data_IF_552205605938
#
_entry.id   IF_552205605938
#
_cell.length_a   1.000
_cell.length_b   1.000
_cell.length_c   1.000
_cell.angle_alpha   90.00
_cell.angle_beta   90.00
_cell.angle_gamma   90.00
#
_symmetry.space_group_name_H-M   'P 1'
#
loop_
_entity.id
_entity.type
_entity.pdbx_description
1 polymer ?
#
# COMPACT_ATOMS: atom_id res chain seq x y z
N UNK A 1 39.93 17.94 22.32
CA UNK A 1 39.95 18.33 21.11
C UNK A 1 38.44 17.44 20.47
N UNK A 2 37.45 18.52 20.48
CA UNK A 2 36.55 18.37 20.00
C UNK A 2 36.24 17.39 18.67
N UNK A 3 35.43 16.52 18.86
CA UNK A 3 35.35 15.25 17.94
C UNK A 3 33.86 15.83 17.42
N UNK A 4 33.60 16.90 16.24
CA UNK A 4 32.35 17.08 15.64
C UNK A 4 32.35 16.58 14.06
N UNK A 5 31.56 15.46 13.86
CA UNK A 5 31.63 15.00 12.41
C UNK A 5 31.49 16.29 11.52
N UNK A 6 32.17 15.71 10.57
CA UNK A 6 31.94 17.47 9.02
C UNK A 6 30.81 17.27 8.37
N UNK A 7 30.04 16.29 8.89
CA UNK A 7 28.83 15.92 8.12
C UNK A 7 27.34 16.36 8.76
N UNK A 8 26.95 16.92 8.83
CA UNK A 8 25.61 17.59 8.55
C UNK A 8 24.40 16.91 7.95
N UNK A 9 23.34 16.63 8.63
CA UNK A 9 22.19 16.20 7.47
C UNK A 9 21.10 17.28 7.35
N UNK A 10 21.11 17.77 6.27
CA UNK A 10 20.48 18.96 5.91
C UNK A 10 18.94 18.48 5.22
N UNK A 11 18.06 18.97 5.46
CA UNK A 11 17.02 18.61 4.46
C UNK A 11 16.12 20.16 4.02
N UNK A 12 16.56 19.86 3.05
CA UNK A 12 16.00 20.64 1.42
C UNK A 12 14.56 20.46 1.14
N UNK A 13 14.33 21.76 0.74
CA UNK A 13 12.35 21.88 -0.10
C UNK A 13 13.24 22.12 -1.61
N UNK A 14 13.11 21.77 -2.20
CA UNK A 14 13.37 22.19 -3.67
C UNK A 14 12.12 22.19 -4.47
N UNK A 15 11.60 23.16 -5.04
CA UNK A 15 10.35 23.47 -5.91
C UNK A 15 10.99 22.78 -7.09
N UNK A 16 9.84 22.27 -8.05
CA UNK A 16 10.12 21.34 -8.94
C UNK A 16 10.34 22.75 -10.55
N UNK A 17 10.56 22.55 -11.25
CA UNK A 17 11.23 23.50 -12.30
C UNK A 17 10.06 23.11 -13.41
N UNK A 18 9.24 24.20 -14.39
CA UNK A 18 9.05 23.94 -15.31
C UNK A 18 9.71 22.85 -16.22
N UNK A 19 8.97 21.83 -16.33
CA UNK A 19 9.67 20.77 -17.30
C UNK A 19 9.96 19.57 -16.54
N UNK A 20 10.14 19.94 -15.39
CA UNK A 20 10.66 18.26 -14.26
C UNK A 20 10.00 17.75 -13.83
N UNK A 21 8.53 18.56 -13.73
CA UNK A 21 7.22 17.42 -13.25
C UNK A 21 7.33 16.05 -13.71
N UNK A 22 7.81 15.70 -14.73
CA UNK A 22 7.43 14.17 -14.88
C UNK A 22 8.57 13.50 -13.91
N UNK A 23 9.67 13.52 -14.13
CA UNK A 23 11.03 13.18 -13.08
C UNK A 23 10.46 13.41 -11.78
N UNK A 24 10.09 14.75 -11.36
CA UNK A 24 9.68 15.02 -9.69
C UNK A 24 8.62 13.59 -9.54
N UNK A 25 7.52 13.27 -9.98
CA UNK A 25 6.62 12.51 -10.05
C UNK A 25 6.75 10.93 -10.39
N UNK A 26 7.86 10.89 -11.24
CA UNK A 26 8.92 9.44 -10.89
C UNK A 26 9.31 9.31 -9.97
N UNK A 27 10.25 10.39 -9.20
CA UNK A 27 10.73 10.29 -7.89
C UNK A 27 9.73 9.75 -6.88
N UNK A 28 8.27 10.75 -7.26
CA UNK A 28 7.64 10.16 -5.90
C UNK A 28 7.18 8.99 -6.29
N UNK A 29 6.69 8.35 -7.08
CA UNK A 29 6.22 7.03 -7.28
C UNK A 29 7.31 6.13 -6.91
N UNK A 30 8.27 6.23 -7.40
CA UNK A 30 9.87 5.58 -6.72
C UNK A 30 9.71 5.25 -5.09
N UNK A 31 9.88 6.25 -5.15
CA UNK A 31 9.93 6.43 -3.42
C UNK A 31 8.93 6.30 -2.53
N UNK A 32 7.37 6.24 -3.29
CA UNK A 32 6.51 5.39 -2.52
C UNK A 32 6.46 4.00 -2.57
N UNK A 33 6.98 3.50 -3.67
CA UNK A 33 7.08 1.78 -4.31
C UNK A 33 8.25 1.17 -3.28
N UNK A 34 9.58 1.70 -2.56
CA UNK A 34 10.37 1.56 -1.38
C UNK A 34 9.92 1.34 -0.65
N UNK A 35 8.59 2.67 0.20
CA UNK A 35 7.94 2.61 1.34
C UNK A 35 6.86 1.49 1.39
N UNK A 36 6.56 0.46 0.10
CA UNK A 36 5.71 -0.50 0.37
C UNK A 36 6.52 -1.33 0.70
N UNK A 37 8.42 -1.54 0.16
CA UNK A 37 8.43 -2.56 0.76
C UNK A 37 9.22 -2.89 1.83
N UNK A 38 9.23 -1.63 2.62
CA UNK A 38 9.22 -1.39 4.07
C UNK A 38 8.58 -2.31 4.93
N UNK A 39 7.14 -2.06 4.50
CA UNK A 39 5.99 -2.64 4.85
C UNK A 39 6.17 -3.59 5.13
N UNK A 40 6.50 -4.67 3.52
CA UNK A 40 6.99 -6.19 3.64
C UNK A 40 7.95 -6.59 4.88
N UNK A 41 8.71 -6.04 4.50
CA UNK A 41 10.05 -6.24 5.81
C UNK A 41 9.78 -6.37 7.33
N UNK A 42 8.61 -5.11 7.56
CA UNK A 42 7.56 -5.17 8.92
C UNK A 42 6.51 -6.63 8.97
N UNK A 43 5.91 -7.07 7.62
CA UNK A 43 5.13 -8.37 7.81
C UNK A 43 5.94 -9.41 7.53
N UNK A 44 7.36 -9.61 7.43
CA UNK A 44 8.41 -10.48 7.19
C UNK A 44 8.28 -10.95 8.69
N UNK A 45 8.82 -9.81 9.62
CA UNK A 45 9.32 -9.68 11.12
C UNK A 45 7.85 -10.20 11.96
N UNK A 46 6.87 -9.93 11.61
CA UNK A 46 5.41 -10.34 12.24
C UNK A 46 5.27 -12.08 12.24
N UNK A 47 5.86 -12.61 11.02
CA UNK A 47 5.96 -14.41 11.43
C UNK A 47 6.80 -14.91 12.70
N UNK A 48 7.73 -13.89 13.09
CA UNK A 48 8.68 -14.38 14.06
C UNK A 48 8.06 -14.02 15.54
N UNK A 49 7.03 -13.49 15.96
CA UNK A 49 6.50 -13.01 16.94
C UNK A 49 6.03 -14.70 17.48
N UNK A 50 6.01 -14.18 19.36
CA UNK A 50 5.65 -16.11 19.54
C UNK A 50 4.66 -15.96 20.48
N UNK A 51 3.94 -14.11 20.97
CA UNK A 51 2.74 -14.10 21.86
C UNK A 51 1.79 -13.44 20.74
N UNK A 52 0.62 -14.21 20.67
CA UNK A 52 -0.63 -14.07 20.23
C UNK A 52 -1.01 -12.17 20.41
N UNK A 53 -1.36 -12.14 21.23
CA UNK A 53 -1.43 -10.63 21.86
C UNK A 53 -0.76 -9.52 20.79
N UNK A 54 0.62 -10.05 20.91
CA UNK A 54 1.41 -9.11 20.14
C UNK A 54 0.95 -9.13 18.88
N UNK A 55 1.46 -10.35 18.41
CA UNK A 55 0.91 -10.82 16.64
C UNK A 55 -0.43 -10.08 16.45
N UNK A 56 -1.49 -10.20 16.96
CA UNK A 56 -2.88 -10.08 16.49
C UNK A 56 -2.27 -7.59 16.55
N UNK A 57 -1.88 -7.44 17.60
CA UNK A 57 -1.64 -5.64 17.31
C UNK A 57 -0.78 -5.29 16.25
N UNK A 58 0.42 -6.38 16.06
CA UNK A 58 1.84 -6.24 14.59
C UNK A 58 0.35 -6.37 13.09
N UNK A 59 -0.34 -7.20 13.41
CA UNK A 59 -0.96 -7.32 12.24
C UNK A 59 -2.10 -6.47 12.07
N UNK A 60 -2.68 -5.92 13.05
CA UNK A 60 -3.79 -4.70 12.68
C UNK A 60 -2.96 -3.32 12.11
N UNK A 61 -1.54 -3.23 13.05
CA UNK A 61 -0.44 -2.02 12.62
C UNK A 61 -0.24 -2.08 11.26
N UNK A 62 0.21 -3.67 10.94
CA UNK A 62 0.73 -3.96 9.50
C UNK A 62 -0.26 -3.12 8.10
N UNK A 63 -1.28 -4.01 8.54
CA UNK A 63 -2.76 -3.89 7.87
C UNK A 63 -2.66 -2.74 7.52
N UNK A 64 -2.66 -1.57 8.27
CA UNK A 64 -3.32 -0.05 8.08
C UNK A 64 -2.11 0.19 7.70
N UNK A 65 -0.60 0.20 8.10
CA UNK A 65 0.26 0.38 6.89
C UNK A 65 0.33 0.42 5.38
N UNK A 66 0.13 -0.72 5.18
CA UNK A 66 -0.14 -1.55 3.77
C UNK A 66 -1.21 -0.36 3.15
N UNK A 67 -2.41 -0.18 3.47
CA UNK A 67 -3.65 0.09 3.08
C UNK A 67 -3.19 1.58 2.90
N UNK A 68 -2.45 2.26 3.90
CA UNK A 68 -2.48 3.83 3.56
C UNK A 68 -1.23 3.68 2.40
N UNK A 69 -0.05 2.71 2.57
CA UNK A 69 1.08 3.22 1.15
C UNK A 69 0.51 2.47 0.16
N UNK A 70 -0.87 1.64 -0.31
CA UNK A 70 -1.05 1.24 -1.30
C UNK A 70 -2.18 2.66 -2.19
N UNK A 71 -2.53 3.59 -0.94
CA UNK A 71 -3.42 4.96 -1.48
C UNK A 71 -2.46 5.87 -1.89
N UNK A 72 -1.61 5.76 -1.18
CA UNK A 72 -0.49 6.88 -1.46
C UNK A 72 0.35 6.50 -2.90
N UNK A 73 0.94 5.37 -3.15
CA UNK A 73 1.41 4.75 -3.87
C UNK A 73 0.10 4.99 -5.46
N UNK A 74 -0.86 4.73 -5.41
CA UNK A 74 -2.14 5.19 -6.38
C UNK A 74 -1.92 6.48 -6.86
N UNK A 75 -2.09 7.24 -5.38
CA UNK A 75 -2.31 8.96 -5.79
C UNK A 75 -1.06 9.25 -6.70
N UNK A 76 0.06 8.55 -6.05
CA UNK A 76 1.45 8.77 -6.66
C UNK A 76 1.21 8.28 -8.25
N UNK A 77 1.00 7.34 -8.63
CA UNK A 77 0.48 6.63 -10.25
C UNK A 77 -0.22 7.93 -10.81
N UNK A 78 -0.88 8.26 -10.27
CA UNK A 78 -1.83 8.74 -11.10
C UNK A 78 -1.37 10.68 -11.01
N UNK A 79 -0.91 10.86 -10.31
CA UNK A 79 -0.10 12.04 -10.45
C UNK A 79 1.06 11.78 -11.97
N UNK A 80 1.84 11.11 -11.80
CA UNK A 80 2.77 10.72 -12.58
C UNK A 80 2.05 10.42 -13.91
N UNK A 81 1.28 9.96 -14.30
CA UNK A 81 0.06 9.51 -15.16
C UNK A 81 -0.19 10.95 -16.04
N UNK A 82 0.01 11.93 -15.18
CA UNK A 82 -0.62 13.08 -15.43
C UNK A 82 0.18 13.76 -16.16
N UNK A 83 1.00 13.82 -15.47
CA UNK A 83 2.61 14.38 -16.03
C UNK A 83 2.98 13.91 -17.33
N UNK A 84 3.21 12.62 -17.42
CA UNK A 84 3.53 11.76 -18.85
C UNK A 84 2.99 11.94 -20.05
N UNK A 85 0.86 12.02 -19.66
CA UNK A 85 0.07 11.76 -20.56
C UNK A 85 -0.36 13.36 -21.14
N UNK A 86 -0.04 14.23 -20.32
CA UNK A 86 -0.84 15.83 -20.17
C UNK A 86 -2.53 15.49 -20.46
N UNK A 87 -3.08 14.33 -19.79
CA UNK A 87 -4.81 13.96 -20.00
C UNK A 87 -5.03 14.44 -18.22
N UNK A 88 -4.71 15.52 -17.75
CA UNK A 88 -4.91 15.88 -16.43
C UNK A 88 -6.54 15.06 -16.17
N UNK A 89 -7.68 15.53 -16.70
CA UNK A 89 -9.10 15.40 -16.08
C UNK A 89 -9.04 13.77 -16.44
N UNK A 90 -9.00 13.13 -17.83
CA UNK A 90 -9.13 11.55 -17.99
C UNK A 90 -8.60 11.02 -17.18
N UNK A 91 -7.07 10.98 -16.94
CA UNK A 91 -6.29 10.30 -15.62
C UNK A 91 -7.20 10.58 -14.02
N UNK A 92 -7.60 11.79 -13.83
CA UNK A 92 -8.52 11.93 -12.60
C UNK A 92 -9.82 11.19 -12.53
N UNK A 93 -10.34 10.35 -13.85
CA UNK A 93 -11.75 9.75 -13.95
C UNK A 93 -11.27 8.46 -13.67
N UNK A 94 -10.15 8.08 -14.17
CA UNK A 94 -9.55 6.50 -13.39
C UNK A 94 -9.95 6.16 -12.19
N UNK A 95 -9.41 7.31 -11.32
CA UNK A 95 -9.97 6.97 -9.99
C UNK A 95 -11.27 6.21 -9.25
N UNK A 96 -12.32 6.67 -10.65
CA UNK A 96 -13.84 5.88 -10.47
C UNK A 96 -14.14 5.01 -11.37
N UNK A 97 -14.06 3.46 -11.08
CA UNK A 97 -14.47 2.07 -11.97
C UNK A 97 -14.91 2.51 -12.85
N UNK A 98 -16.81 3.14 -12.66
CA UNK A 98 -17.51 3.29 -13.93
C UNK A 98 -17.22 4.40 -14.99
N UNK A 99 -15.94 4.88 -15.00
CA UNK A 99 -15.29 5.84 -15.82
C UNK A 99 -14.27 5.67 -16.70
N UNK A 100 -13.27 3.97 -16.06
CA UNK A 100 -12.48 4.26 -16.15
C UNK A 100 -12.38 3.81 -17.59
N UNK A 101 -12.90 2.58 -18.20
CA UNK A 101 -13.46 1.94 -19.97
C UNK A 101 -13.12 3.54 -20.70
N UNK A 102 -13.73 4.75 -20.33
CA UNK A 102 -14.13 5.59 -21.51
C UNK A 102 -12.63 6.47 -21.08
N UNK A 103 -12.45 6.68 -19.79
CA UNK A 103 -11.12 7.33 -19.75
C UNK A 103 -9.42 6.93 -20.39
N UNK A 104 -9.61 5.30 -20.45
CA UNK A 104 -8.69 4.77 -21.16
C UNK A 104 -8.14 4.97 -22.31
N UNK A 105 -9.94 5.24 -23.17
CA UNK A 105 -9.55 4.91 -24.58
C UNK A 105 -9.58 6.48 -24.96
N UNK A 106 -9.99 7.49 -23.79
CA UNK A 106 -9.44 9.05 -24.33
C UNK A 106 -8.20 9.09 -24.35
N UNK A 107 -7.27 8.62 -23.15
CA UNK A 107 -5.86 8.82 -22.99
C UNK A 107 -5.21 7.80 -23.82
N UNK A 108 -5.87 6.83 -24.67
CA UNK A 108 -4.81 6.10 -25.43
C UNK A 108 -5.12 7.25 -26.95
N UNK A 109 -6.14 7.28 -27.26
CA UNK A 109 -6.28 8.40 -28.48
C UNK A 109 -5.84 9.20 -28.46
N UNK A 110 -5.17 10.07 -27.23
CA UNK A 110 -4.73 11.73 -27.11
C UNK A 110 -3.64 11.75 -26.87
N UNK A 111 -3.10 10.40 -26.41
CA UNK A 111 -1.51 10.05 -25.59
C UNK A 111 -0.72 9.10 -26.76
N UNK A 112 0.17 9.34 -26.93
CA UNK A 112 1.50 8.28 -27.63
C UNK A 112 1.78 7.55 -26.45
N UNK A 113 2.10 7.75 -25.50
CA UNK A 113 2.47 7.06 -24.22
C UNK A 113 1.62 5.59 -23.61
N UNK A 114 2.24 4.77 -24.02
CA UNK A 114 1.36 3.46 -23.34
C UNK A 114 1.00 3.21 -21.80
N UNK A 115 -0.07 3.05 -21.75
CA UNK A 115 -0.83 2.87 -20.13
C UNK A 115 -1.44 1.76 -19.80
N UNK A 116 -0.69 0.79 -20.59
CA UNK A 116 -1.66 -0.48 -20.41
C UNK A 116 -1.13 -1.18 -18.42
N UNK A 117 0.32 -0.44 -18.63
CA UNK A 117 0.91 -1.27 -17.34
C UNK A 117 0.40 -0.40 -16.14
N UNK A 118 0.50 0.69 -16.34
CA UNK A 118 -0.30 1.55 -14.90
C UNK A 118 -1.62 1.78 -15.18
N UNK A 119 -2.61 1.09 -15.96
CA UNK A 119 -3.72 0.98 -15.58
C UNK A 119 -4.28 -0.40 -14.78
N UNK A 120 -3.10 -1.34 -15.08
CA UNK A 120 -3.69 -2.77 -14.37
C UNK A 120 -2.53 -2.86 -12.71
N UNK A 121 -1.73 -1.70 -13.13
CA UNK A 121 -1.31 -1.31 -11.55
C UNK A 121 -2.38 -0.54 -10.64
N UNK A 122 -3.08 0.36 -11.30
CA UNK A 122 -4.15 1.09 -10.79
C UNK A 122 -5.11 0.01 -10.54
N UNK A 123 -5.86 -1.05 -10.85
CA UNK A 123 -6.71 -2.23 -11.05
C UNK A 123 -6.59 -2.88 -9.39
N UNK A 124 -5.36 -3.43 -9.45
CA UNK A 124 -4.52 -4.11 -8.21
C UNK A 124 -5.03 -3.30 -7.26
N UNK A 125 -4.63 -1.96 -7.05
CA UNK A 125 -4.64 -0.94 -6.00
C UNK A 125 -6.09 -0.49 -5.38
N UNK A 126 -6.89 -0.99 -6.25
CA UNK A 126 -8.07 -0.40 -5.97
C UNK A 126 -9.02 -1.21 -4.68
N UNK A 127 -8.70 -2.13 -4.62
CA UNK A 127 -9.68 -3.06 -3.73
C UNK A 127 -9.46 -2.68 -2.95
N UNK A 128 -7.52 -2.46 -2.55
CA UNK A 128 -7.57 -1.89 -0.93
C UNK A 128 -7.98 -0.45 -0.72
N UNK A 129 -7.74 0.46 -1.81
CA UNK A 129 -8.26 1.69 -1.43
C UNK A 129 -10.10 1.66 -1.10
N UNK A 130 -10.77 1.11 -1.32
CA UNK A 130 -11.81 0.34 -1.34
C UNK A 130 -12.38 0.18 0.33
N UNK A 131 -11.10 -1.13 0.41
CA UNK A 131 -10.65 -1.49 2.23
C UNK A 131 -10.87 -0.48 3.42
N UNK A 132 -9.92 0.50 2.37
CA UNK A 132 -9.40 2.20 3.48
C UNK A 132 -10.25 2.48 3.32
N UNK A 133 -11.26 2.95 2.36
CA UNK A 133 -12.44 3.83 2.06
C UNK A 133 -13.99 3.24 3.14
N UNK A 134 -13.70 1.82 3.39
CA UNK A 134 -14.79 1.34 4.27
C UNK A 134 -14.38 1.26 6.05
N UNK A 135 -12.64 1.44 6.34
CA UNK A 135 -12.25 1.79 7.71
C UNK A 135 -12.34 3.11 7.97
N UNK A 136 -13.08 3.59 8.20
CA UNK A 136 -13.15 5.18 8.10
C UNK A 136 -12.64 5.79 10.00
N UNK A 137 -11.14 6.29 9.88
CA UNK A 137 -10.86 7.27 11.04
C UNK A 137 -11.49 6.50 12.64
N UNK A 138 -11.76 5.56 12.81
CA UNK A 138 -11.60 5.32 14.22
C UNK A 138 -11.52 3.54 14.83
N UNK A 139 -11.21 2.80 13.72
CA UNK A 139 -11.25 1.13 14.26
C UNK A 139 -10.78 0.88 12.38
N UNK A 140 -9.46 1.07 12.35
CA UNK A 140 -8.92 0.88 10.74
C UNK A 140 -8.78 -0.74 10.91
N UNK A 141 -8.58 -1.39 11.50
CA UNK A 141 -8.93 -3.10 11.80
C UNK A 141 -8.57 -3.30 13.13
N UNK A 142 -9.71 -3.26 13.59
CA UNK A 142 -10.59 -4.01 14.60
C UNK A 142 -10.04 -5.52 13.86
N UNK A 143 -9.37 -6.16 14.34
CA UNK A 143 -9.45 -7.50 14.27
C UNK A 143 -10.86 -7.92 14.34
N UNK A 144 -11.74 -8.71 13.68
CA UNK A 144 -13.15 -9.46 13.82
C UNK A 144 -12.89 -10.42 13.50
N UNK A 145 -12.84 -11.34 14.62
CA UNK A 145 -13.19 -12.90 14.28
C UNK A 145 -14.38 -13.17 13.98
N UNK A 146 -14.94 -13.99 12.63
CA UNK A 146 -16.06 -14.14 12.99
C UNK A 146 -16.61 -15.70 13.28
N UNK A 147 -17.11 -15.66 14.27
CA UNK A 147 -17.57 -17.01 15.30
C UNK A 147 -18.95 -17.46 14.65
N UNK A 148 -19.33 -17.88 13.32
CA UNK A 148 -20.36 -18.60 12.76
C UNK A 148 -21.62 -17.28 13.23
N UNK A 149 -22.24 -17.01 13.68
CA UNK A 149 -22.80 -16.02 14.08
C UNK A 149 -22.82 -14.37 14.43
N UNK A 150 -21.46 -14.10 14.70
CA UNK A 150 -21.21 -12.91 15.51
C UNK A 150 -19.83 -12.59 15.30
N UNK A 151 -19.76 -10.94 15.29
CA UNK A 151 -18.07 -10.37 14.92
C UNK A 151 -17.67 -9.67 16.86
N UNK A 152 -16.56 -10.15 17.14
CA UNK A 152 -15.67 -9.95 18.17
C UNK A 152 -14.50 -9.86 17.96
N UNK A 153 -14.04 -8.84 18.88
CA UNK A 153 -12.39 -8.65 19.18
C UNK A 153 -11.91 -9.44 19.25
N UNK A 154 -10.85 -10.26 19.01
CA UNK A 154 -9.75 -11.04 19.40
C UNK A 154 -9.33 -10.85 20.81
N UNK A 155 -8.93 -9.99 21.00
CA UNK A 155 -8.49 -9.27 22.48
C UNK A 155 -9.06 -9.49 23.80
N UNK A 156 -10.81 -9.26 22.99
CA UNK A 156 -11.91 -9.23 24.02
C UNK A 156 -11.97 -10.65 24.52
N UNK A 157 -12.29 -11.43 23.37
CA UNK A 157 -12.37 -13.45 23.62
C UNK A 157 -11.47 -13.89 24.29
N UNK A 158 -10.21 -13.51 23.75
CA UNK A 158 -9.12 -13.96 24.76
C UNK A 158 -8.97 -13.84 26.20
N UNK A 159 -9.36 -12.98 26.72
CA UNK A 159 -9.69 -12.15 27.96
C UNK A 159 -10.71 -13.52 28.60
N UNK A 160 -11.89 -13.25 27.65
CA UNK A 160 -12.73 -14.11 28.20
C UNK A 160 -12.53 -15.49 28.35
N UNK A 161 -11.96 -16.21 28.01
CA UNK A 161 -11.44 -17.36 27.80
C UNK A 161 -10.60 -17.72 28.53
N UNK A 162 -9.75 -16.97 29.32
CA UNK A 162 -8.59 -16.71 30.48
C UNK A 162 -9.24 -18.54 31.25
N UNK A 163 -10.09 -18.82 31.86
CA UNK A 163 -10.52 -19.86 32.86
C UNK A 163 -11.11 -20.80 31.43
N UNK A 164 -11.11 -20.88 30.74
CA UNK A 164 -10.96 -22.14 29.66
C UNK A 164 -10.12 -22.23 28.86
N UNK A 165 -8.72 -22.75 29.55
CA UNK A 165 -7.81 -23.20 28.66
C UNK A 165 -7.53 -23.61 27.57
N UNK A 166 -8.54 -24.99 27.34
CA UNK A 166 -8.71 -25.75 25.80
C UNK A 166 -9.38 -24.58 24.98
N UNK A 167 -10.19 -24.64 25.24
CA UNK A 167 -10.98 -23.03 23.95
C UNK A 167 -10.15 -22.05 24.16
N UNK A 168 -9.54 -21.60 24.53
CA UNK A 168 -8.67 -20.44 24.36
C UNK A 168 -7.25 -20.53 23.53
N UNK A 169 -7.32 -21.73 23.72
CA UNK A 169 -5.79 -22.90 22.75
C UNK A 169 -6.67 -22.78 21.62
N UNK A 170 -7.57 -23.54 21.35
CA UNK A 170 -8.18 -23.42 20.27
C UNK A 170 -8.30 -22.05 18.82
N UNK A 171 -8.41 -21.11 19.86
CA UNK A 171 -8.82 -19.56 19.75
C UNK A 171 -7.21 -18.92 19.14
N UNK A 172 -6.40 -19.00 19.76
CA UNK A 172 -5.15 -18.70 19.55
C UNK A 172 -4.49 -19.67 18.11
N UNK A 173 -4.76 -21.10 17.98
CA UNK A 173 -4.62 -22.00 16.92
C UNK A 173 -5.01 -21.56 15.75
N UNK A 174 -6.65 -21.03 15.77
CA UNK A 174 -7.10 -20.27 14.78
C UNK A 174 -6.83 -18.68 13.91
N UNK A 175 -6.51 -17.99 15.66
CA UNK A 175 -5.86 -16.58 15.22
C UNK A 175 -4.31 -16.70 14.06
N UNK A 176 -3.61 -17.76 14.31
CA UNK A 176 -2.11 -17.32 14.43
C UNK A 176 -2.26 -18.09 12.97
N UNK A 177 -2.97 -18.93 12.41
CA UNK A 177 -3.11 -19.71 10.89
C UNK A 177 -3.82 -18.60 10.39
N UNK A 178 -4.88 -17.51 10.91
CA UNK A 178 -5.25 -16.20 10.17
C UNK A 178 -4.43 -15.51 9.93
N UNK A 179 -3.35 -15.13 11.18
CA UNK A 179 -2.97 -13.76 11.02
C UNK A 179 -1.88 -14.35 9.66
N UNK A 180 -1.47 -15.52 9.95
CA UNK A 180 -0.21 -16.14 9.08
C UNK A 180 -0.69 -16.11 7.54
N UNK A 181 -1.96 -16.57 7.19
CA UNK A 181 -2.64 -16.46 6.00
C UNK A 181 -2.83 -14.88 5.03
N UNK A 182 -2.81 -14.09 6.10
CA UNK A 182 -3.33 -12.80 5.41
C UNK A 182 -1.76 -12.10 5.84
N UNK A 183 -0.73 -12.20 6.46
CA UNK A 183 0.41 -11.74 5.89
C UNK A 183 1.40 -11.80 4.75
N UNK A 184 0.90 -13.79 4.81
CA UNK A 184 1.27 -14.24 3.14
C UNK A 184 0.46 -13.28 2.14
N UNK A 185 -0.83 -13.49 2.50
CA UNK A 185 -1.23 -12.51 1.00
C UNK A 185 -1.17 -11.00 0.98
N UNK A 186 -0.98 -10.57 1.79
CA UNK A 186 0.06 -8.84 1.84
C UNK A 186 1.73 -8.85 1.37
N UNK A 187 2.02 -9.77 1.65
CA UNK A 187 3.28 -9.95 1.14
C UNK A 187 3.12 -10.50 -0.69
N UNK A 188 3.13 -11.60 -0.58
CA UNK A 188 2.32 -11.55 -2.19
C UNK A 188 2.23 -9.96 -3.30
N UNK A 189 1.16 -9.70 -2.51
CA UNK A 189 0.60 -8.34 -3.25
C UNK A 189 1.55 -7.43 -3.32
N UNK A 190 2.46 -6.90 -2.23
CA UNK A 190 3.64 -5.84 -2.24
C UNK A 190 4.35 -6.40 -3.01
N UNK A 191 4.92 -7.65 -3.27
CA UNK A 191 5.89 -8.08 -4.31
C UNK A 191 5.52 -8.17 -5.76
N UNK A 192 3.93 -8.24 -6.18
CA UNK A 192 3.00 -8.06 -7.19
C UNK A 192 2.84 -6.28 -7.65
N UNK A 193 2.62 -5.79 -6.64
CA UNK A 193 2.97 -4.32 -7.00
C UNK A 193 4.01 -3.65 -7.18
N UNK A 194 5.27 -3.85 -6.57
CA UNK A 194 6.64 -3.62 -6.26
C UNK A 194 6.97 -3.82 -8.16
N UNK A 195 6.83 -4.86 -8.12
CA UNK A 195 7.66 -5.56 -9.83
C UNK A 195 6.89 -4.70 -10.37
N UNK A 196 5.39 -4.46 -10.81
CA UNK A 196 4.50 -3.78 -11.72
C UNK A 196 5.01 -2.51 -11.94
N UNK A 197 5.52 -1.99 -10.64
CA UNK A 197 5.42 -0.54 -10.54
C UNK A 197 7.13 -0.03 -10.63
N UNK A 198 7.78 -1.71 -10.81
CA UNK A 198 9.30 -1.11 -10.78
C UNK A 198 9.47 -1.00 -12.56
N UNK A 199 8.80 -1.90 -12.94
CA UNK A 199 8.91 -1.98 -13.82
C UNK A 199 8.32 -1.26 -15.02
N UNK A 200 7.40 -0.57 -14.45
CA UNK A 200 7.07 0.62 -15.26
C UNK A 200 7.84 2.08 -15.25
N UNK A 201 8.77 2.16 -13.90
CA UNK A 201 9.55 2.98 -14.00
C UNK A 201 10.39 2.94 -14.41
N UNK A 202 11.42 1.57 -14.75
CA UNK A 202 12.27 1.27 -15.59
C UNK A 202 11.91 1.74 -17.27
N UNK A 203 10.45 1.44 -17.43
CA UNK A 203 9.99 1.84 -19.00
C UNK A 203 9.55 3.32 -19.22
N UNK A 204 10.00 4.55 -17.93
CA UNK A 204 10.11 5.29 -18.57
C UNK A 204 10.81 6.49 -17.69
N UNK A 205 12.22 5.59 -17.16
CA UNK A 205 12.77 6.28 -16.78
C UNK A 205 13.00 8.09 -17.41
N UNK A 206 13.30 9.05 -17.07
CA UNK A 206 13.46 10.40 -17.25
C UNK A 206 14.48 10.49 -18.57
N UNK A 207 15.30 9.41 -19.10
CA UNK A 207 16.52 9.80 -20.30
C UNK A 207 16.06 10.18 -21.45
N UNK A 208 14.40 9.91 -21.29
CA UNK A 208 13.69 10.23 -22.89
C UNK A 208 13.10 11.05 -23.01
N UNK A 209 12.98 12.39 -22.04
CA UNK A 209 11.89 13.23 -22.17
C UNK A 209 12.21 14.77 -22.12
N UNK A 210 13.51 14.69 -22.96
CA UNK A 210 13.65 16.00 -23.40
C UNK A 210 13.83 16.47 -24.60
#
# INVERSE_FOLDING_TARGET
MNNQSPWTLEFAWIETKPGEKAGYQWGQLAGSTHRLQFVADEIERAYEEKDIEYALNRFAYNAENYLNRVFELRERLLCFLKAITGCEDDVGRLRKPAMRSNAVKSIETNSAKPIKVPIGLLELLNDDVKLRGQHTHKNFLDLYIYTGDNLFYPHDVLLDLKRKPQDKKLLEDFLWKEIRRHLEEYSEKIEKIFKMTWNFLKETQPHIYS
#
